data_IF_912877727197
#
_entry.id   IF_912877727197
#
_cell.length_a   1.000
_cell.length_b   1.000
_cell.length_c   1.000
_cell.angle_alpha   90.00
_cell.angle_beta   90.00
_cell.angle_gamma   90.00
#
_symmetry.space_group_name_H-M   'P 1'
#
loop_
_entity.id
_entity.type
_entity.pdbx_description
1 polymer ?
#
# COMPACT_ATOMS: atom_id res chain seq x y z
N UNK A 1 33.64 7.46 -67.08
CA UNK A 1 32.82 8.30 -65.88
C UNK A 1 33.20 8.49 -64.65
N UNK A 2 33.52 10.04 -64.28
CA UNK A 2 34.30 10.37 -62.82
C UNK A 2 32.84 10.96 -62.03
N UNK A 3 32.72 10.45 -60.97
CA UNK A 3 32.57 11.36 -60.37
C UNK A 3 33.12 10.51 -58.84
N UNK A 4 34.01 11.25 -57.60
CA UNK A 4 34.19 12.28 -56.90
C UNK A 4 32.45 12.00 -56.02
N UNK A 5 33.32 12.18 -54.47
CA UNK A 5 32.94 13.52 -53.59
C UNK A 5 32.15 13.33 -52.57
N UNK A 6 32.46 12.76 -51.32
CA UNK A 6 32.36 13.69 -50.27
C UNK A 6 31.05 12.98 -49.58
N UNK A 7 31.52 12.76 -47.90
CA UNK A 7 30.99 13.30 -46.24
C UNK A 7 29.37 12.72 -46.07
N UNK A 8 29.54 12.53 -44.68
CA UNK A 8 29.64 12.70 -43.74
C UNK A 8 29.77 11.86 -42.41
N UNK A 9 30.77 12.17 -41.65
CA UNK A 9 30.95 11.92 -40.47
C UNK A 9 29.90 12.60 -39.32
N UNK A 10 28.99 11.87 -39.05
CA UNK A 10 27.83 12.21 -38.01
C UNK A 10 28.66 11.92 -36.55
N UNK A 11 29.12 13.29 -35.64
CA UNK A 11 29.38 13.23 -34.52
C UNK A 11 28.33 12.20 -33.45
N UNK A 12 29.05 11.13 -32.81
CA UNK A 12 28.24 10.58 -32.03
C UNK A 12 28.39 11.83 -30.56
N UNK A 13 27.39 12.53 -30.11
CA UNK A 13 27.17 13.35 -28.98
C UNK A 13 27.03 12.24 -27.87
N UNK A 14 28.27 12.19 -26.82
CA UNK A 14 28.39 11.58 -25.47
C UNK A 14 27.82 12.57 -24.61
N UNK A 15 26.43 12.96 -24.42
CA UNK A 15 25.99 13.60 -23.52
C UNK A 15 25.46 12.54 -22.33
N UNK A 16 26.17 12.54 -21.18
CA UNK A 16 26.12 11.77 -20.29
C UNK A 16 24.84 12.51 -19.20
N UNK A 17 23.77 12.70 -19.66
CA UNK A 17 22.68 13.42 -18.54
C UNK A 17 22.68 12.51 -17.31
N UNK A 18 23.49 13.14 -16.73
CA UNK A 18 23.64 12.49 -14.99
C UNK A 18 22.04 13.60 -14.34
N UNK A 19 21.26 12.61 -14.18
CA UNK A 19 19.97 13.56 -13.37
C UNK A 19 20.47 13.41 -11.83
N UNK A 20 20.74 14.65 -11.45
CA UNK A 20 21.12 14.86 -9.61
C UNK A 20 19.92 14.84 -9.57
N UNK A 21 19.91 14.04 -8.56
CA UNK A 21 18.33 13.73 -7.53
C UNK A 21 19.06 14.62 -6.56
N UNK A 22 18.01 15.95 -6.90
CA UNK A 22 18.38 16.54 -5.67
C UNK A 22 17.57 16.10 -4.26
N UNK A 23 18.35 15.83 -2.98
CA UNK A 23 17.29 15.07 -2.11
C UNK A 23 16.64 16.08 -1.26
N UNK A 24 16.05 16.70 -1.47
CA UNK A 24 15.03 17.41 -0.48
C UNK A 24 13.26 18.03 -1.29
N UNK A 25 13.08 16.91 -2.27
CA UNK A 25 11.24 16.79 -2.20
C UNK A 25 10.57 16.73 -0.58
N UNK A 26 10.43 17.75 -0.19
CA UNK A 26 9.35 17.66 1.04
C UNK A 26 8.02 16.91 0.32
N UNK A 27 7.78 15.53 0.85
CA UNK A 27 6.30 15.21 0.85
C UNK A 27 5.59 16.13 1.72
N UNK A 28 4.58 16.76 0.93
CA UNK A 28 3.32 17.15 2.11
C UNK A 28 2.96 15.77 2.97
N UNK A 29 2.91 16.32 4.08
CA UNK A 29 2.49 15.11 5.32
C UNK A 29 1.32 14.41 4.67
N UNK A 30 0.74 14.72 4.18
CA UNK A 30 -0.96 14.20 3.79
C UNK A 30 -0.58 12.80 2.48
N UNK A 31 1.15 12.73 2.11
CA UNK A 31 1.21 11.79 1.46
C UNK A 31 0.89 10.45 2.20
N UNK A 32 1.58 10.52 3.66
CA UNK A 32 1.40 9.55 4.24
C UNK A 32 0.21 8.51 5.44
N UNK A 33 -1.12 9.84 4.75
CA UNK A 33 -2.58 9.34 5.22
C UNK A 33 -2.68 8.12 4.01
N UNK A 34 -3.92 6.76 4.48
CA UNK A 34 -4.00 5.65 4.28
C UNK A 34 -4.84 5.85 2.71
N UNK A 35 -5.53 6.83 3.09
CA UNK A 35 -6.50 7.32 1.48
C UNK A 35 -5.58 7.75 0.56
N UNK A 36 -4.37 7.86 0.53
CA UNK A 36 -3.28 8.64 -0.24
C UNK A 36 -2.03 7.08 -1.17
N UNK A 37 -1.97 6.49 0.22
CA UNK A 37 -1.33 5.16 0.11
C UNK A 37 -1.61 4.15 -0.90
N UNK A 38 -3.00 3.68 -0.38
CA UNK A 38 -4.04 2.66 -1.05
C UNK A 38 -4.32 2.66 -2.43
N UNK A 39 -4.56 3.80 -2.92
CA UNK A 39 -4.26 3.96 -4.38
C UNK A 39 -3.57 3.85 -5.06
N UNK A 40 -2.71 4.21 -4.31
CA UNK A 40 -0.80 4.63 -5.18
C UNK A 40 -0.70 3.07 -5.37
N UNK A 41 -0.91 1.90 -4.47
CA UNK A 41 -0.37 1.15 -4.26
C UNK A 41 -1.33 -0.23 -5.08
N UNK A 42 -2.31 0.14 -4.98
CA UNK A 42 -3.40 -0.50 -5.89
C UNK A 42 -2.98 0.08 -7.73
N UNK A 43 -2.85 1.40 -7.54
CA UNK A 43 -2.34 1.80 -8.77
C UNK A 43 -3.90 1.67 -9.48
N UNK A 44 -3.64 1.04 -11.17
CA UNK A 44 -4.61 0.98 -11.97
C UNK A 44 -5.01 -0.50 -11.85
N UNK A 45 -4.59 -1.36 -11.37
CA UNK A 45 -5.64 -2.55 -10.94
C UNK A 45 -6.82 -2.81 -10.86
N UNK A 46 -7.34 -3.47 -11.55
CA UNK A 46 -9.02 -4.01 -11.02
C UNK A 46 -9.35 -4.72 -9.83
N UNK A 47 -9.34 -3.89 -8.49
CA UNK A 47 -9.43 -4.52 -7.53
C UNK A 47 -11.13 -4.93 -7.17
N UNK A 48 -11.47 -6.27 -6.35
CA UNK A 48 -12.46 -5.86 -5.87
C UNK A 48 -12.60 -5.24 -4.07
N UNK A 49 -13.32 -4.26 -4.06
CA UNK A 49 -13.67 -3.65 -3.13
C UNK A 49 -14.77 -4.97 -1.95
N UNK A 50 -13.89 -4.92 -1.04
CA UNK A 50 -14.21 -5.87 -0.08
C UNK A 50 -14.78 -5.32 1.30
N UNK A 51 -14.71 -3.51 1.10
CA UNK A 51 -15.74 -2.71 2.13
C UNK A 51 -14.64 -1.86 2.73
N UNK A 52 -14.87 -0.73 3.00
CA UNK A 52 -14.90 0.02 3.86
C UNK A 52 -15.44 0.36 5.27
N UNK A 53 -14.74 0.25 6.49
CA UNK A 53 -15.78 -0.36 7.58
C UNK A 53 -14.82 1.09 8.43
N UNK A 54 -15.78 1.55 8.86
CA UNK A 54 -15.83 2.78 10.55
C UNK A 54 -15.73 2.02 11.89
N UNK A 55 -15.13 2.52 12.55
CA UNK A 55 -15.21 1.97 14.19
C UNK A 55 -16.31 1.75 14.86
N UNK A 56 -17.77 2.16 14.22
CA UNK A 56 -19.04 1.67 14.70
C UNK A 56 -19.73 0.99 13.53
N UNK A 57 -19.33 0.49 12.95
CA UNK A 57 -19.92 -1.03 12.04
C UNK A 57 -20.60 -1.71 13.09
N UNK A 58 -21.05 -2.92 11.94
CA UNK A 58 -21.80 -3.76 13.19
C UNK A 58 -20.84 -5.08 12.77
N UNK A 59 -21.24 -5.99 13.48
CA UNK A 59 -20.54 -7.11 13.75
C UNK A 59 -20.56 -8.06 11.85
N UNK A 60 -21.53 -7.91 11.68
CA UNK A 60 -22.07 -8.72 10.18
C UNK A 60 -21.57 -7.67 9.40
N UNK A 61 -20.79 -6.93 9.53
CA UNK A 61 -20.24 -6.05 8.64
C UNK A 61 -18.67 -6.18 8.16
N UNK A 62 -18.32 -6.32 8.96
CA UNK A 62 -17.11 -6.71 9.57
C UNK A 62 -16.84 -8.36 8.95
N UNK A 63 -18.10 -9.30 9.28
CA UNK A 63 -18.00 -10.35 8.89
C UNK A 63 -17.58 -10.75 7.55
N UNK A 64 -18.88 -10.09 7.11
CA UNK A 64 -18.87 -9.86 5.36
C UNK A 64 -17.83 -9.51 4.56
N UNK A 65 -16.46 -7.99 5.34
CA UNK A 65 -15.52 -8.08 4.76
C UNK A 65 -14.98 -8.76 4.93
N UNK A 66 -14.17 -9.83 5.65
CA UNK A 66 -13.43 -10.75 6.30
C UNK A 66 -13.58 -11.61 5.46
N UNK A 67 -14.44 -12.13 4.83
CA UNK A 67 -15.08 -13.31 4.27
C UNK A 67 -14.89 -13.06 2.72
N UNK A 68 -15.15 -11.53 2.25
CA UNK A 68 -14.94 -11.79 0.99
C UNK A 68 -13.31 -11.36 1.02
N UNK A 69 -12.51 -10.92 1.68
CA UNK A 69 -11.15 -11.26 2.05
C UNK A 69 -10.29 -12.61 1.52
N UNK A 70 -11.28 -13.57 2.24
CA UNK A 70 -10.93 -15.01 2.60
C UNK A 70 -11.33 -15.35 1.41
N UNK A 71 -12.41 -14.93 0.13
CA UNK A 71 -12.44 -15.30 -0.85
C UNK A 71 -11.74 -15.12 -1.74
N UNK A 72 -11.34 -13.83 -1.81
CA UNK A 72 -10.76 -12.88 -2.80
C UNK A 72 -9.24 -14.14 -2.48
N UNK A 73 -8.63 -13.35 -1.97
CA UNK A 73 -7.46 -14.50 -1.48
C UNK A 73 -7.43 -15.94 -2.31
N UNK A 74 -8.44 -16.49 -1.44
CA UNK A 74 -8.35 -18.05 -1.88
C UNK A 74 -8.65 -18.60 -3.63
N UNK A 75 -9.11 -17.10 -4.30
CA UNK A 75 -9.29 -17.32 -5.60
C UNK A 75 -8.25 -16.73 -6.70
N UNK A 76 -7.04 -15.76 -5.77
CA UNK A 76 -5.68 -15.01 -6.43
C UNK A 76 -6.63 -13.97 -7.07
N UNK A 77 -7.78 -13.76 -6.61
CA UNK A 77 -8.60 -12.24 -7.10
C UNK A 77 -8.06 -10.97 -6.94
N UNK A 78 -7.30 -10.15 -6.70
CA UNK A 78 -7.22 -8.70 -6.75
C UNK A 78 -7.89 -7.81 -5.67
N UNK A 79 -8.13 -7.57 -4.41
CA UNK A 79 -9.14 -6.82 -3.74
C UNK A 79 -8.88 -5.79 -2.96
N UNK A 80 -9.16 -5.43 -2.07
CA UNK A 80 -8.82 -4.32 -1.01
C UNK A 80 -9.96 -4.48 -0.24
N UNK A 81 -9.44 -3.80 1.47
CA UNK A 81 -10.21 -4.00 2.38
C UNK A 81 -9.62 -2.87 3.45
N UNK A 82 -10.53 -2.08 3.61
CA UNK A 82 -10.08 -0.79 4.37
C UNK A 82 -11.01 -0.68 5.97
N UNK A 83 -10.35 -0.64 7.30
CA UNK A 83 -11.32 -0.86 8.31
C UNK A 83 -10.68 0.29 9.04
N UNK A 84 -11.28 0.84 9.77
CA UNK A 84 -10.96 1.82 11.12
C UNK A 84 -10.90 1.41 12.63
N UNK A 85 -10.10 1.72 13.28
CA UNK A 85 -9.79 0.98 14.64
C UNK A 85 -9.68 2.00 15.88
N UNK A 86 -10.49 1.88 17.20
CA UNK A 86 -10.45 2.70 18.15
C UNK A 86 -9.01 2.92 18.01
N UNK A 87 -8.74 4.21 17.74
CA UNK A 87 -7.19 4.43 18.40
C UNK A 87 -7.91 5.32 19.97
N UNK A 88 -6.84 5.47 20.83
CA UNK A 88 -6.80 6.58 22.33
C UNK A 88 -7.17 7.55 21.91
N UNK A 89 -6.22 8.12 20.86
CA UNK A 89 -5.75 9.48 20.52
C UNK A 89 -5.73 10.34 18.91
N UNK A 90 -5.47 9.29 18.03
CA UNK A 90 -5.14 9.12 17.71
C UNK A 90 -6.47 8.15 15.98
N UNK A 91 -6.45 8.81 15.02
CA UNK A 91 -7.24 7.84 13.73
C UNK A 91 -6.40 6.95 13.77
N UNK A 92 -6.93 5.37 13.58
CA UNK A 92 -6.19 4.21 13.51
C UNK A 92 -6.51 3.41 11.98
N UNK A 93 -6.38 3.10 11.38
CA UNK A 93 -6.84 2.44 10.49
C UNK A 93 -5.83 1.04 9.71
N UNK A 94 -6.37 -0.04 9.08
CA UNK A 94 -5.80 -0.78 8.54
C UNK A 94 -6.14 -1.41 7.86
N UNK A 95 -5.46 -1.90 6.84
CA UNK A 95 -5.72 -2.49 5.16
C UNK A 95 -5.46 -4.23 5.01
N UNK A 96 -5.84 -4.68 4.39
CA UNK A 96 -5.31 -5.80 3.82
C UNK A 96 -5.59 -5.49 1.71
N UNK A 97 -4.55 -5.75 1.55
CA UNK A 97 -4.77 -5.48 -0.30
C UNK A 97 -4.18 -6.83 -1.04
N UNK A 98 -4.94 -7.61 -1.54
CA UNK A 98 -4.17 -8.83 -2.50
C UNK A 98 -3.77 -8.01 -3.91
N UNK A 99 -3.15 -8.32 -4.36
CA UNK A 99 -2.69 -7.95 -5.91
C UNK A 99 -1.57 -8.98 -6.66
N UNK A 100 -1.64 -9.43 -8.42
CA UNK A 100 -0.79 -9.99 -8.80
C UNK A 100 0.16 -9.16 -9.22
N UNK A 101 1.38 -9.01 -8.76
CA UNK A 101 2.56 -7.80 -9.18
C UNK A 101 3.56 -9.09 -9.77
N UNK A 102 3.31 -8.56 -11.37
CA UNK A 102 4.16 -9.27 -11.88
C UNK A 102 4.11 -10.99 -12.57
N UNK A 103 3.18 -11.30 -12.28
CA UNK A 103 2.06 -12.39 -12.58
C UNK A 103 2.54 -13.33 -10.62
N UNK A 104 2.85 -12.80 -10.24
CA UNK A 104 3.03 -13.45 -8.23
C UNK A 104 2.49 -12.71 -7.92
N UNK A 105 1.20 -13.17 -7.23
CA UNK A 105 0.50 -13.07 -6.17
C UNK A 105 1.11 -12.59 -5.31
N UNK A 106 0.98 -11.56 -4.51
CA UNK A 106 1.04 -10.54 -2.99
C UNK A 106 0.01 -9.99 -2.09
N UNK A 107 0.05 -10.44 -1.32
CA UNK A 107 -0.92 -9.42 -0.62
C UNK A 107 0.07 -8.69 0.52
N UNK A 108 -0.53 -7.45 0.94
CA UNK A 108 -0.09 -6.54 1.59
C UNK A 108 -1.14 -6.22 2.90
N UNK A 109 -0.49 -5.80 3.93
CA UNK A 109 -1.02 -5.75 5.33
C UNK A 109 -0.35 -3.98 5.35
N UNK A 110 -1.50 -3.28 5.62
CA UNK A 110 -0.88 -1.22 5.80
C UNK A 110 -1.76 -1.49 7.74
N UNK A 111 -0.86 -0.95 7.97
CA UNK A 111 -1.30 -0.03 8.97
C UNK A 111 -1.26 1.25 9.23
N UNK A 112 -2.38 2.16 9.77
CA UNK A 112 -1.91 3.00 9.46
C UNK A 112 -2.14 4.29 11.15
N UNK A 113 -1.21 5.10 11.26
CA UNK A 113 -2.01 5.74 12.85
C UNK A 113 -1.55 7.19 12.73
N UNK A 114 -2.73 8.28 12.88
CA UNK A 114 -3.06 9.69 12.27
C UNK A 114 -2.05 10.61 12.88
N UNK A 115 -1.56 9.86 14.24
CA UNK A 115 -0.44 10.52 15.36
C UNK A 115 0.08 9.58 16.02
N UNK A 116 0.85 8.90 15.28
CA UNK A 116 1.95 7.99 16.46
C UNK A 116 2.75 8.34 17.74
N UNK A 117 2.82 9.81 17.24
CA UNK A 117 3.30 10.79 18.36
C UNK A 117 2.95 11.21 19.65
N UNK A 118 1.67 11.25 19.72
CA UNK A 118 0.44 11.73 20.21
C UNK A 118 0.92 13.33 20.51
N UNK A 119 -0.35 14.04 21.46
CA UNK A 119 -0.45 15.25 21.45
C UNK A 119 0.85 16.10 21.62
N UNK A 120 2.43 15.89 21.37
CA UNK A 120 3.59 16.50 22.02
C UNK A 120 4.73 16.07 20.79
N UNK A 121 4.36 14.94 20.05
CA UNK A 121 5.67 14.63 18.79
C UNK A 121 5.31 15.77 17.73
N UNK A 122 5.90 14.89 16.11
CA UNK A 122 6.32 15.90 14.87
C UNK A 122 4.71 15.32 14.30
N UNK A 123 4.10 14.59 14.74
CA UNK A 123 2.33 14.50 14.93
C UNK A 123 1.54 14.28 13.39
N UNK A 124 3.07 13.75 12.41
CA UNK A 124 2.41 13.24 11.01
C UNK A 124 2.28 11.86 11.09
N UNK A 125 0.78 11.69 10.31
CA UNK A 125 0.48 10.05 10.09
C UNK A 125 1.19 9.25 9.27
N UNK A 126 1.18 8.41 9.74
CA UNK A 126 2.42 6.91 8.95
C UNK A 126 1.30 6.11 8.81
N UNK A 127 2.09 5.92 7.94
CA UNK A 127 1.35 4.48 7.12
C UNK A 127 2.78 3.26 6.97
N UNK A 128 2.36 2.35 7.71
CA UNK A 128 3.52 0.86 7.54
C UNK A 128 2.76 0.28 6.61
N UNK A 129 3.50 -0.64 5.60
CA UNK A 129 3.05 -1.50 4.96
C UNK A 129 3.92 -2.67 5.14
N UNK A 130 3.58 -4.08 5.22
CA UNK A 130 3.98 -5.50 5.50
C UNK A 130 4.07 -6.14 3.95
N UNK A 131 4.45 -7.06 3.23
CA UNK A 131 4.40 -7.76 1.86
C UNK A 131 3.97 -9.33 2.83
N UNK A 132 2.82 -9.64 2.87
CA UNK A 132 2.77 -11.10 3.24
C UNK A 132 2.99 -12.14 1.89
N UNK A 133 3.27 -13.43 2.49
CA UNK A 133 3.00 -14.25 1.33
C UNK A 133 1.67 -14.52 1.02
N UNK A 134 0.94 -14.67 1.71
CA UNK A 134 -0.05 -14.90 2.30
C UNK A 134 -1.23 -14.03 3.09
N UNK A 135 -2.78 -14.18 2.98
CA UNK A 135 -3.72 -13.37 4.36
C UNK A 135 -4.22 -14.60 4.55
N UNK A 136 -4.30 -14.85 5.67
CA UNK A 136 -4.82 -16.45 6.20
C UNK A 136 -6.18 -15.52 7.10
N UNK A 137 -6.95 -17.12 8.01
CA UNK A 137 -7.97 -16.59 8.50
C UNK A 137 -7.72 -17.35 10.14
N UNK A 138 -7.86 -16.47 11.41
CA UNK A 138 -7.44 -16.75 12.44
C UNK A 138 -8.62 -17.75 12.49
N UNK A 139 -8.53 -18.57 13.77
CA UNK A 139 -9.16 -19.40 14.01
C UNK A 139 -10.14 -19.33 14.95
N UNK A 140 -9.96 -19.09 16.34
CA UNK A 140 -10.36 -18.27 17.24
C UNK A 140 -10.31 -16.40 16.99
N UNK A 141 -11.27 -16.27 16.79
CA UNK A 141 -11.34 -14.73 16.67
C UNK A 141 -12.27 -13.37 17.81
N UNK A 142 -11.61 -13.41 19.12
CA UNK A 142 -11.42 -12.25 20.52
C UNK A 142 -11.90 -11.01 19.58
N UNK A 143 -11.32 -10.69 18.55
CA UNK A 143 -11.46 -9.02 18.34
C UNK A 143 -11.26 -8.90 16.23
N UNK A 144 -12.49 -8.79 16.38
CA UNK A 144 -13.10 -8.70 15.00
C UNK A 144 -13.40 -7.58 14.05
N UNK A 145 -12.83 -6.42 15.17
CA UNK A 145 -12.94 -5.04 14.65
C UNK A 145 -11.73 -4.34 14.96
N UNK A 146 -10.63 -4.92 15.42
CA UNK A 146 -9.17 -4.65 15.18
C UNK A 146 -8.40 -5.54 14.64
N UNK A 147 -8.76 -6.62 14.38
CA UNK A 147 -8.01 -7.40 13.32
C UNK A 147 -8.16 -8.33 11.66
N UNK A 148 -10.18 -8.32 11.98
CA UNK A 148 -10.44 -8.81 10.97
C UNK A 148 -10.20 -9.96 10.93
N UNK A 149 -10.22 -10.85 12.33
CA UNK A 149 -9.42 -12.07 12.30
C UNK A 149 -8.24 -12.22 10.96
N UNK A 150 -8.16 -11.36 10.52
CA UNK A 150 -6.82 -11.90 9.62
C UNK A 150 -5.65 -12.02 9.96
N UNK A 151 -4.48 -12.71 9.47
CA UNK A 151 -3.37 -12.43 9.56
C UNK A 151 -2.54 -12.81 8.32
N UNK A 152 -1.42 -11.66 8.40
CA UNK A 152 -0.09 -11.67 7.81
C UNK A 152 0.89 -12.92 7.48
N UNK A 153 0.42 -14.13 6.75
CA UNK A 153 1.94 -14.96 6.38
C UNK A 153 2.91 -14.80 6.52
N UNK A 154 3.80 -14.78 7.21
CA UNK A 154 5.41 -14.47 6.95
C UNK A 154 5.71 -12.78 6.40
N UNK A 155 5.23 -12.30 7.84
CA UNK A 155 5.19 -10.74 7.24
C UNK A 155 7.06 -9.81 6.89
N UNK A 156 6.90 -9.52 6.08
CA UNK A 156 7.97 -8.88 5.62
C UNK A 156 8.27 -7.61 5.36
N UNK A 157 8.58 -7.00 6.22
CA UNK A 157 8.64 -5.19 6.62
C UNK A 157 9.11 -4.64 5.09
N UNK A 158 8.11 -3.48 3.94
CA UNK A 158 8.65 -3.50 2.82
C UNK A 158 8.91 -2.29 2.65
N UNK A 159 7.61 -1.25 3.33
CA UNK A 159 7.82 0.01 3.44
C UNK A 159 7.58 1.06 4.90
N UNK A 160 7.74 1.70 5.40
CA UNK A 160 7.21 2.98 6.00
C UNK A 160 7.30 4.20 5.12
N UNK A 161 5.88 4.79 4.74
CA UNK A 161 5.71 5.98 4.45
C UNK A 161 6.69 6.60 4.79
N UNK A 162 8.17 7.15 4.48
CA UNK A 162 9.02 8.40 5.13
C UNK A 162 8.50 9.89 4.26
N UNK A 163 9.08 11.11 4.59
CA UNK A 163 8.71 12.10 4.08
C UNK A 163 10.13 12.19 2.99
N UNK A 164 9.60 11.74 1.93
CA UNK A 164 10.54 12.38 0.23
C UNK A 164 10.71 14.11 1.27
#
# INVERSE_FOLDING_TARGET
MRCWLLALVSCVSSDPHVMVVTPDAHVPSTACLIENVLPRLVGTAPVMDCGSLGIGGEDAAFAAARDCVIAAESSRQPYMVLWQIQGIDSRVAKAHVGLNDNTTWTSYQLNYDGDPGGGGGDNRPVTTIWKCGAVSSQGACPDLHNTLCLECDSPVFFDRCPPR
#
